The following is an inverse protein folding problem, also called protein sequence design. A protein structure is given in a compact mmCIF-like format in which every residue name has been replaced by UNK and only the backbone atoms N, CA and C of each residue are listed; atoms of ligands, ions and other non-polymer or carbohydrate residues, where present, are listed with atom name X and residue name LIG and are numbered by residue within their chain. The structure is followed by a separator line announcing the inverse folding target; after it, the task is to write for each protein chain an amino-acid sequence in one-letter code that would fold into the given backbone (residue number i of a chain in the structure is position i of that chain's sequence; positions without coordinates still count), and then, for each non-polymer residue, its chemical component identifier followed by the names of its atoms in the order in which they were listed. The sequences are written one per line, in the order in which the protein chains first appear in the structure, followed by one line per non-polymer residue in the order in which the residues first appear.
data_IF_871883638741
#
_entry.id   IF_871883638741
#
_cell.length_a   1.000
_cell.length_b   1.000
_cell.length_c   1.000
_cell.angle_alpha   90.00
_cell.angle_beta   90.00
_cell.angle_gamma   90.00
#
_symmetry.space_group_name_H-M   'P 1'
#
loop_
_entity.id
_entity.type
_entity.pdbx_description
1 polymer ?
#
# COMPACT_ATOMS: atom_id res chain seq x y z
N UNK A 1 0.49 3.62 -10.01
CA UNK A 1 -0.44 2.58 -8.77
C UNK A 1 -0.77 1.10 -10.07
N UNK A 2 -0.67 -0.19 -9.24
CA UNK A 2 -1.83 -1.29 -9.61
C UNK A 2 -3.07 -0.90 -9.58
N UNK A 3 -3.71 -0.99 -10.66
CA UNK A 3 -5.33 -0.64 -11.02
C UNK A 3 -6.34 -1.05 -9.98
N UNK A 4 -6.82 0.05 -9.80
CA UNK A 4 -7.47 -0.46 -8.10
C UNK A 4 -8.35 -1.60 -8.06
N UNK A 5 -8.87 -2.28 -9.35
CA UNK A 5 -9.25 -3.80 -8.76
C UNK A 5 -8.95 -4.95 -9.33
N UNK A 6 -7.53 -4.64 -9.11
CA UNK A 6 -6.42 -5.59 -9.28
C UNK A 6 -5.53 -5.88 -7.61
N UNK A 7 -5.26 -7.12 -7.38
CA UNK A 7 -4.47 -7.37 -6.49
C UNK A 7 -3.01 -7.95 -7.18
N UNK A 8 -2.12 -7.74 -6.20
CA UNK A 8 -0.83 -8.75 -6.38
C UNK A 8 -0.80 -10.31 -5.83
N UNK A 9 -0.59 -11.42 -7.13
CA UNK A 9 -0.57 -12.45 -6.93
C UNK A 9 0.44 -13.11 -6.33
N UNK A 10 0.05 -14.10 -5.19
CA UNK A 10 0.87 -15.15 -4.17
C UNK A 10 1.90 -15.41 -5.37
N UNK A 11 2.84 -15.05 -4.41
CA UNK A 11 4.39 -15.60 -5.21
C UNK A 11 5.13 -14.82 -6.19
N UNK A 12 4.42 -13.74 -6.73
CA UNK A 12 4.94 -12.22 -7.21
C UNK A 12 5.60 -11.36 -6.58
N UNK A 13 7.31 -11.39 -7.17
CA UNK A 13 8.44 -10.69 -6.66
C UNK A 13 7.93 -9.34 -6.41
N UNK A 14 8.25 -9.22 -5.05
CA UNK A 14 8.05 -7.37 -4.70
C UNK A 14 9.42 -6.88 -4.41
N UNK A 15 9.60 -5.66 -4.09
CA UNK A 15 10.49 -4.96 -3.67
C UNK A 15 10.10 -3.70 -2.59
N UNK A 16 10.29 -3.86 -1.58
CA UNK A 16 9.93 -2.59 -0.52
C UNK A 16 10.91 -1.97 -0.32
N UNK A 17 10.74 -0.17 -1.04
CA UNK A 17 11.39 0.94 -0.70
C UNK A 17 10.85 1.62 0.88
N UNK A 18 11.95 2.08 0.97
CA UNK A 18 12.03 2.78 2.03
C UNK A 18 13.14 3.24 3.31
N UNK A 19 13.33 4.19 4.40
CA UNK A 19 13.80 4.51 4.46
C UNK A 19 14.00 4.30 6.63
N UNK A 20 14.44 2.94 6.25
CA UNK A 20 14.28 2.08 7.30
C UNK A 20 15.41 2.53 8.59
N UNK A 21 14.77 2.89 9.99
CA UNK A 21 15.74 3.34 10.90
C UNK A 21 16.14 4.57 10.65
N UNK A 22 16.04 5.18 9.95
CA UNK A 22 15.98 6.32 9.12
C UNK A 22 17.56 7.12 8.75
N UNK A 23 18.12 5.43 7.90
CA UNK A 23 19.04 5.33 6.91
C UNK A 23 18.45 6.02 5.67
N UNK A 24 19.28 6.74 4.78
CA UNK A 24 19.16 6.72 3.15
C UNK A 24 18.17 5.94 2.99
N UNK A 25 17.00 6.07 1.58
CA UNK A 25 16.63 5.06 1.12
C UNK A 25 16.98 3.95 0.67
N UNK A 26 16.31 2.97 0.83
CA UNK A 26 16.75 1.57 0.59
C UNK A 26 15.68 0.50 -0.05
N UNK A 27 16.22 -0.51 -0.85
CA UNK A 27 15.06 -1.63 -1.40
C UNK A 27 15.53 -2.86 -1.13
N UNK A 28 14.61 -3.44 -0.95
CA UNK A 28 14.71 -4.90 -0.59
C UNK A 28 13.75 -6.22 -1.35
N UNK A 29 13.80 -6.99 -1.83
CA UNK A 29 13.02 -7.78 -2.17
C UNK A 29 12.36 -9.27 -2.13
N UNK A 30 11.88 -9.77 -1.91
CA UNK A 30 11.26 -10.73 -1.42
C UNK A 30 9.56 -11.47 -2.22
N UNK A 31 8.41 -12.18 -1.72
CA UNK A 31 7.24 -12.36 -2.58
C UNK A 31 6.12 -11.66 -1.81
N UNK A 32 5.47 -12.00 -2.50
CA UNK A 32 3.75 -11.83 -1.81
C UNK A 32 3.66 -13.16 -1.15
N UNK A 33 3.14 -13.35 0.00
CA UNK A 33 2.89 -14.37 0.82
C UNK A 33 1.45 -14.41 0.89
N UNK A 34 0.60 -13.17 1.09
CA UNK A 34 -0.62 -13.37 1.10
C UNK A 34 -1.11 -11.67 0.53
N UNK A 35 -2.03 -11.98 -0.39
CA UNK A 35 -2.76 -10.45 -1.16
C UNK A 35 -3.63 -10.59 -0.28
N UNK A 36 -4.65 -10.58 0.27
CA UNK A 36 -5.38 -10.29 1.34
C UNK A 36 -5.72 -11.09 2.77
N UNK A 37 -5.35 -10.32 4.23
CA UNK A 37 -5.11 -11.02 5.45
C UNK A 37 -6.26 -9.51 6.18
N UNK A 38 -7.34 -9.93 7.05
CA UNK A 38 -8.03 -8.54 7.42
C UNK A 38 -7.46 -8.80 9.02
N UNK A 39 -6.97 -7.79 9.38
CA UNK A 39 -6.44 -7.80 11.31
C UNK A 39 -7.16 -6.78 11.86
N UNK A 40 -7.79 -6.99 13.05
CA UNK A 40 -8.77 -5.88 13.36
C UNK A 40 -9.67 -5.33 12.72
N UNK A 41 -10.19 -6.14 11.85
CA UNK A 41 -11.05 -5.55 10.69
C UNK A 41 -10.64 -4.67 8.91
N UNK A 42 -9.34 -4.15 9.53
CA UNK A 42 -8.81 -3.64 8.38
C UNK A 42 -7.82 -5.01 7.22
N UNK A 43 -8.34 -4.78 5.96
CA UNK A 43 -7.41 -5.34 4.97
C UNK A 43 -5.94 -5.21 5.04
N UNK A 44 -5.03 -6.10 4.80
CA UNK A 44 -3.83 -6.16 4.70
C UNK A 44 -3.07 -7.23 3.59
N UNK A 45 -2.02 -6.56 3.40
CA UNK A 45 -1.62 -7.79 2.43
C UNK A 45 -0.06 -8.27 3.30
N UNK A 46 0.26 -9.25 2.79
CA UNK A 46 1.72 -9.61 3.73
C UNK A 46 2.59 -10.20 2.48
N UNK A 47 4.35 -9.72 2.60
CA UNK A 47 5.27 -9.57 1.88
C UNK A 47 6.70 -10.41 2.87
N UNK A 48 7.54 -11.36 2.15
CA UNK A 48 8.70 -11.67 2.94
C UNK A 48 9.90 -10.43 2.65
N UNK A 49 9.76 -9.36 1.60
CA UNK A 49 10.36 -8.33 1.43
C UNK A 49 10.95 -8.10 3.09
N UNK A 50 12.28 -8.17 3.17
CA UNK A 50 12.24 -7.59 4.54
C UNK A 50 12.35 -5.87 4.70
N UNK A 51 11.28 -5.54 5.79
CA UNK A 51 11.00 -4.39 6.23
C UNK A 51 10.91 -4.31 7.54
N UNK A 52 11.75 -3.23 8.00
CA UNK A 52 11.95 -2.70 9.73
C UNK A 52 11.59 -1.36 10.00
N UNK A 53 11.30 -1.05 10.96
CA UNK A 53 11.01 0.26 12.05
C UNK A 53 11.45 1.41 10.82
N UNK A 54 10.77 2.43 10.06
CA UNK A 54 10.80 3.85 9.24
C UNK A 54 10.53 3.25 7.77
N UNK A 55 9.99 1.65 7.71
CA UNK A 55 9.52 1.58 6.59
C UNK A 55 8.48 2.21 6.02
N UNK A 56 7.77 1.85 7.21
CA UNK A 56 6.21 2.77 7.00
C UNK A 56 6.39 3.91 5.82
N UNK A 57 5.26 3.64 5.31
CA UNK A 57 4.31 4.79 4.58
C UNK A 57 5.61 5.14 3.21
N UNK A 58 6.49 4.17 3.04
CA UNK A 58 7.20 3.73 1.79
C UNK A 58 6.24 3.59 0.83
N UNK A 59 6.88 2.42 -0.06
CA UNK A 59 6.18 1.72 -0.99
C UNK A 59 6.35 0.38 -1.39
N UNK A 60 5.77 -0.29 -1.66
CA UNK A 60 6.11 -1.97 -1.95
C UNK A 60 5.75 -2.18 -3.91
N UNK A 61 6.28 -2.68 -4.40
CA UNK A 61 5.90 -2.22 -6.26
C UNK A 61 6.53 -3.99 -6.21
N UNK A 62 5.96 -3.85 -7.50
CA UNK A 62 5.83 -5.25 -8.39
C UNK A 62 6.00 -4.97 -9.84
N UNK A 63 6.74 -5.53 -10.54
CA UNK A 63 6.73 -6.05 -12.18
C UNK A 63 5.31 -5.95 -12.55
N UNK A 64 4.63 -5.54 -13.83
CA UNK A 64 3.47 -5.94 -14.19
C UNK A 64 4.26 -6.25 -15.81
N UNK A 65 4.49 -7.85 -15.99
CA UNK A 65 4.55 -8.37 -17.37
C UNK A 65 2.98 -7.92 -18.29
N UNK A 66 2.02 -6.99 -18.01
CA UNK A 66 1.15 -6.84 -18.89
C UNK A 66 1.54 -5.64 -19.57
N UNK A 67 1.49 -4.66 -18.11
CA UNK A 67 1.79 -3.19 -19.04
C UNK A 67 3.25 -2.90 -18.55
N UNK A 68 3.98 -4.00 -18.75
CA UNK A 68 5.96 -3.56 -18.96
C UNK A 68 6.33 -2.73 -18.23
N UNK A 69 5.97 -2.59 -16.93
CA UNK A 69 6.21 -1.77 -15.78
C UNK A 69 6.18 -1.81 -14.37
N UNK A 70 7.45 -0.99 -13.74
CA UNK A 70 7.14 -1.34 -12.01
C UNK A 70 5.70 -0.25 -11.64
N UNK A 71 5.20 -1.14 -10.69
CA UNK A 71 3.41 -0.69 -10.13
C UNK A 71 3.67 -1.03 -8.79
N UNK A 72 3.49 0.48 -7.74
CA UNK A 72 2.99 0.27 -6.40
C UNK A 72 2.20 -0.39 -6.57
N UNK A 73 2.16 -1.50 -5.61
CA UNK A 73 0.89 -2.94 -4.92
C UNK A 73 0.69 -2.12 -3.39
N UNK A 74 1.68 -1.58 -3.02
CA UNK A 74 1.08 -1.21 -1.39
C UNK A 74 1.48 -0.45 -0.82
N UNK A 75 1.30 0.46 0.16
CA UNK A 75 2.15 0.92 1.42
C UNK A 75 2.40 0.15 2.60
N UNK A 76 4.14 -0.08 2.97
CA UNK A 76 4.64 -0.62 3.98
C UNK A 76 3.95 0.28 5.81
N UNK A 77 3.48 -0.93 6.64
CA UNK A 77 2.61 -0.02 7.25
C UNK A 77 3.23 -1.32 8.36
N UNK A 78 2.97 -2.29 9.14
CA UNK A 78 3.50 -3.13 10.21
C UNK A 78 4.58 -4.34 10.04
N UNK A 79 4.94 -4.73 10.88
CA UNK A 79 6.19 -5.91 10.55
C UNK A 79 5.75 -6.49 12.09
N UNK A 80 6.37 -8.02 11.78
CA UNK A 80 5.67 -8.92 12.60
C UNK A 80 6.82 -9.01 13.65
N UNK A 81 5.98 -8.74 15.08
CA UNK A 81 7.43 -9.23 16.62
C UNK A 81 7.05 -10.04 16.96
N UNK A 82 7.81 -10.81 17.40
CA UNK A 82 7.75 -11.98 18.36
C UNK A 82 9.02 -12.09 19.35
N UNK A 83 8.69 -11.92 21.00
CA UNK A 83 9.51 -12.03 22.34
C UNK A 83 10.58 -10.96 22.06
N UNK A 84 9.84 -9.61 21.83
CA UNK A 84 10.81 -8.37 21.43
C UNK A 84 11.66 -8.20 20.56
N UNK A 85 11.74 -9.32 19.18
CA UNK A 85 12.39 -9.43 18.16
C UNK A 85 11.46 -8.71 16.65
N UNK A 86 11.79 -7.98 16.02
CA UNK A 86 11.09 -8.32 14.86
C UNK A 86 11.55 -8.74 13.61
N UNK A 87 10.31 -9.14 13.39
CA UNK A 87 10.64 -10.29 12.40
C UNK A 87 10.59 -9.92 10.87
N UNK A 88 11.99 -9.52 10.23
CA UNK A 88 11.85 -8.27 9.13
C UNK A 88 11.05 -9.02 7.92
N UNK A 89 11.36 -10.24 7.64
CA UNK A 89 10.52 -10.88 6.41
C UNK A 89 8.88 -11.18 6.77
N UNK A 90 8.26 -10.25 7.79
CA UNK A 90 6.64 -10.31 7.46
C UNK A 90 6.08 -9.16 7.82
N UNK A 91 6.11 -8.59 6.44
CA UNK A 91 5.78 -6.79 6.58
C UNK A 91 4.32 -6.86 6.29
N UNK A 92 3.73 -6.01 6.83
CA UNK A 92 2.05 -5.96 6.13
C UNK A 92 1.72 -4.68 5.78
N UNK A 93 1.51 -4.65 4.23
CA UNK A 93 1.21 -3.26 3.79
C UNK A 93 -0.25 -3.21 3.47
N UNK A 94 -0.50 -2.22 3.23
CA UNK A 94 -1.82 -1.57 3.01
C UNK A 94 -2.00 -1.81 1.59
N UNK A 95 -3.35 -2.41 1.49
CA UNK A 95 -3.54 -2.49 -0.46
C UNK A 95 -3.70 -0.89 -1.17
N UNK A 96 -3.54 -1.15 -2.35
CA UNK A 96 -3.39 0.29 -2.96
C UNK A 96 -4.76 0.48 -3.80
N UNK A 97 -5.73 -0.26 -3.07
CA UNK A 97 -7.37 -0.07 -3.63
C UNK A 97 -7.60 0.81 -1.90
N UNK A 98 -6.86 0.52 -0.57
CA UNK A 98 -7.42 1.68 0.12
C UNK A 98 -6.52 3.01 0.02
N UNK A 99 -5.52 2.87 -0.80
CA UNK A 99 -4.99 4.34 -0.97
C UNK A 99 -5.88 4.82 -2.16
N UNK A 100 -6.23 4.36 -3.00
CA UNK A 100 -7.47 5.12 -4.18
C UNK A 100 -8.60 5.22 -3.50
N UNK A 101 -8.98 4.74 -2.17
CA UNK A 101 -10.63 5.09 -1.28
C UNK A 101 -9.91 6.70 -0.73
N UNK A 102 -8.85 6.65 0.30
CA UNK A 102 -8.54 7.93 0.89
C UNK A 102 -8.27 8.79 0.00
N UNK A 103 -7.70 8.94 -1.15
CA UNK A 103 -7.19 9.49 -2.47
C UNK A 103 -8.64 10.67 -2.74
N UNK A 104 -9.70 9.69 -3.14
CA UNK A 104 -11.12 10.29 -3.29
C UNK A 104 -11.45 11.22 -1.99
N UNK A 105 -11.66 10.46 -0.66
CA UNK A 105 -12.09 11.31 -0.17
C UNK A 105 -11.54 12.41 0.61
N UNK A 106 -10.36 12.44 0.26
CA UNK A 106 -9.52 13.72 0.45
C UNK A 106 -9.79 14.37 -0.89
N UNK A 107 -10.80 14.42 -1.75
CA UNK A 107 -10.26 15.23 -2.79
C UNK A 107 -9.00 15.04 -3.73
N UNK A 108 -8.30 13.83 -3.30
CA UNK A 108 -7.21 13.93 -4.71
C UNK A 108 -7.44 12.67 -5.58
N UNK A 109 -8.37 12.09 -6.12
CA UNK A 109 -8.69 11.33 -7.02
C UNK A 109 -8.61 11.72 -8.19
N UNK A 110 -7.83 13.08 -8.44
CA UNK A 110 -7.57 13.01 -9.59
C UNK A 110 -6.13 13.03 -10.18
N UNK A 111 -5.08 12.52 -9.23
CA UNK A 111 -4.22 11.87 -9.12
C UNK A 111 -3.85 10.27 -9.35
N UNK A 112 -4.99 10.20 -9.38
CA UNK A 112 -5.22 8.61 -9.88
C UNK A 112 -6.43 8.73 -11.07
N UNK A 113 -6.74 9.71 -11.79
CA UNK A 113 -7.26 9.50 -12.90
C UNK A 113 -8.88 9.89 -12.87
N UNK A 114 -9.19 10.64 -11.74
CA UNK A 114 -10.63 10.98 -11.53
C UNK A 114 -10.54 12.55 -11.88
N UNK A 115 -11.32 13.24 -12.72
CA UNK A 115 -11.87 14.80 -12.81
C UNK A 115 -11.64 15.28 -11.55
N UNK A 116 -10.32 15.99 -11.53
CA UNK A 116 -10.03 17.34 -10.81
C UNK A 116 -11.23 18.32 -10.64
N UNK A 117 -11.43 18.02 -9.19
CA UNK A 117 -13.01 18.95 -8.53
C UNK A 117 -12.32 20.47 -7.98
N UNK A 118 -12.50 21.60 -8.27
CA UNK A 118 -12.06 22.89 -7.71
C UNK A 118 -12.59 22.51 -6.53
N UNK A 119 -12.51 23.76 -5.21
CA UNK A 119 -12.20 23.62 -4.02
C UNK A 119 -14.15 24.23 -3.89
N UNK A 120 -14.43 24.80 -4.42
CA UNK A 120 -16.26 25.04 -4.18
C UNK A 120 -16.72 24.42 -4.94
N UNK A 121 -16.91 22.93 -5.65
CA UNK A 121 -16.93 22.11 -5.76
C UNK A 121 -17.34 20.58 -5.15
N UNK A 122 -16.58 20.58 -3.72
CA UNK A 122 -16.11 19.94 -2.88
C UNK A 122 -16.73 19.53 -2.08
N UNK A 123 -18.45 18.32 -2.45
CA UNK A 123 -19.13 18.75 -1.04
C UNK A 123 -18.36 17.57 0.46
N UNK A 124 -18.98 18.05 1.22
CA UNK A 124 -18.42 16.68 2.23
C UNK A 124 -19.29 15.47 2.34
N UNK A 125 -18.40 14.34 2.39
CA UNK A 125 -18.98 12.61 2.90
C UNK A 125 -20.21 12.80 4.00
N UNK A 126 -20.07 13.63 4.65
CA UNK A 126 -21.26 13.61 5.47
C UNK A 126 -22.34 14.17 5.51
N UNK A 127 -22.81 14.85 4.01
CA UNK A 127 -24.26 15.27 3.63
C UNK A 127 -24.63 13.88 3.06
N UNK A 128 -24.57 13.77 2.52
CA UNK A 128 -24.45 11.61 1.83
C UNK A 128 -25.26 10.61 3.00
N UNK A 129 -25.31 10.76 3.94
CA UNK A 129 -25.49 10.06 5.05
C UNK A 129 -26.70 10.65 5.57
N UNK A 130 -27.56 11.36 5.10
CA UNK A 130 -29.01 11.75 5.76
C UNK A 130 -30.24 11.59 4.36
N UNK A 131 -30.06 10.96 3.77
CA UNK A 131 -31.16 10.41 3.54
C UNK A 131 -31.44 8.88 3.04
#
# INVERSE_FOLDING_TARGET
MLPEKESPKLGQTVWAVGAGLGFPPSMTSGEMAFAEQVINGYRYQLATAPIIFGNSGGALFAYSDIRKKYEMVGVPSKVAAANFQVVTHMGWSIPTEAVYIFLRENFHGFIVGDKYLKPENRKSSSEDKKE
#
